data_IF_243099215048
#
_entry.id   IF_243099215048
#
_cell.length_a   1.000
_cell.length_b   1.000
_cell.length_c   1.000
_cell.angle_alpha   90.00
_cell.angle_beta   90.00
_cell.angle_gamma   90.00
#
_symmetry.space_group_name_H-M   'P 1'
#
loop_
_entity.id
_entity.type
_entity.pdbx_description
1 polymer ?
#
# COMPACT_ATOMS: atom_id res chain seq x y z
N UNK A 1 8.90 6.16 -6.33
CA UNK A 1 9.27 4.71 -7.00
C UNK A 1 10.39 4.37 -5.89
N UNK A 2 10.01 3.15 -5.39
CA UNK A 2 10.76 2.43 -4.63
C UNK A 2 11.86 1.64 -5.58
N UNK A 3 13.46 2.09 -5.63
CA UNK A 3 14.47 1.46 -6.52
C UNK A 3 14.75 0.29 -6.11
N UNK A 4 14.52 -0.53 -4.79
CA UNK A 4 14.56 -1.54 -3.89
C UNK A 4 13.51 -2.39 -3.39
N UNK A 5 12.90 -3.06 -4.44
CA UNK A 5 12.11 -3.73 -4.65
C UNK A 5 12.73 -5.37 -3.92
N UNK A 6 12.24 -5.94 -2.36
CA UNK A 6 12.38 -7.32 -2.30
C UNK A 6 11.94 -8.17 -2.64
N UNK A 7 12.91 -8.60 -3.56
CA UNK A 7 12.56 -9.95 -3.96
C UNK A 7 12.49 -11.52 -3.26
N UNK A 8 12.13 -12.60 -3.43
CA UNK A 8 12.69 -13.94 -2.92
C UNK A 8 12.77 -15.00 -3.83
N UNK A 9 12.59 -16.17 -3.63
CA UNK A 9 12.85 -17.50 -4.97
C UNK A 9 11.41 -18.33 -4.59
N UNK A 10 11.15 -18.43 -5.66
CA UNK A 10 9.42 -19.42 -5.71
C UNK A 10 9.48 -20.69 -4.19
N UNK A 11 10.83 -21.08 -4.00
CA UNK A 11 10.69 -22.48 -3.14
C UNK A 11 11.27 -21.89 -1.84
N UNK A 12 11.17 -20.37 -1.05
CA UNK A 12 11.02 -19.80 -0.35
C UNK A 12 9.86 -20.28 0.49
N UNK A 13 10.76 -20.38 2.33
CA UNK A 13 9.06 -20.38 2.76
C UNK A 13 8.37 -19.14 3.47
N UNK A 14 6.97 -19.68 3.30
CA UNK A 14 6.17 -18.48 3.75
C UNK A 14 6.90 -17.64 4.96
N UNK A 15 7.47 -18.56 6.15
CA UNK A 15 8.08 -18.17 7.55
C UNK A 15 9.45 -16.88 6.91
N UNK A 16 9.58 -17.42 5.84
CA UNK A 16 11.24 -16.70 5.24
C UNK A 16 10.67 -15.58 4.55
N UNK A 17 9.53 -15.62 4.24
CA UNK A 17 9.15 -14.31 3.50
C UNK A 17 7.91 -13.15 4.47
N UNK A 18 7.74 -14.09 5.38
CA UNK A 18 7.17 -12.91 6.42
C UNK A 18 8.45 -12.26 7.56
N UNK A 19 9.33 -13.20 7.99
CA UNK A 19 10.96 -12.63 8.68
C UNK A 19 11.16 -11.56 7.26
N UNK A 20 11.62 -11.60 6.28
CA UNK A 20 11.31 -10.84 5.17
C UNK A 20 11.14 -9.35 5.17
N UNK A 21 9.69 -9.94 5.40
CA UNK A 21 9.32 -8.39 5.54
C UNK A 21 9.35 -7.46 6.72
N UNK A 22 9.24 -8.44 7.95
CA UNK A 22 9.67 -7.69 9.26
C UNK A 22 10.51 -7.10 9.09
N UNK A 23 11.80 -7.61 8.83
CA UNK A 23 12.85 -7.05 8.98
C UNK A 23 13.40 -5.67 7.98
N UNK A 24 12.81 -5.98 6.84
CA UNK A 24 12.84 -4.47 5.88
C UNK A 24 11.68 -3.54 6.46
N UNK A 25 11.02 -3.84 7.19
CA UNK A 25 9.43 -2.98 7.43
C UNK A 25 8.89 -2.92 5.88
N UNK A 26 8.44 -3.93 5.36
CA UNK A 26 7.60 -3.82 4.20
C UNK A 26 6.53 -4.94 4.33
N UNK A 27 5.41 -4.88 3.45
CA UNK A 27 3.85 -5.29 3.49
C UNK A 27 3.86 -6.25 2.03
N UNK A 28 5.12 -6.39 1.56
CA UNK A 28 4.68 -7.09 0.17
C UNK A 28 6.71 -7.93 -0.37
N UNK A 29 6.73 -9.02 -1.08
CA UNK A 29 7.76 -8.85 -1.88
C UNK A 29 7.24 -9.55 -3.39
N UNK A 30 8.22 -9.86 -4.15
CA UNK A 30 8.16 -10.31 -5.53
C UNK A 30 8.66 -11.32 -5.49
N UNK A 31 7.68 -12.07 -6.39
CA UNK A 31 8.45 -13.69 -6.58
C UNK A 31 9.48 -13.50 -7.72
N UNK A 32 10.38 -14.43 -7.47
CA UNK A 32 11.64 -14.47 -8.57
C UNK A 32 11.72 -15.71 -9.00
N UNK A 33 11.62 -16.27 -10.44
CA UNK A 33 11.66 -17.30 -10.94
C UNK A 33 13.44 -17.05 -11.66
N UNK A 34 14.25 -17.41 -11.13
CA UNK A 34 15.61 -16.57 -11.90
C UNK A 34 15.57 -15.43 -11.71
N UNK A 35 15.18 -14.49 -13.08
CA UNK A 35 15.83 -13.43 -13.56
C UNK A 35 14.11 -13.14 -13.74
N UNK A 36 13.11 -13.43 -13.72
CA UNK A 36 11.88 -13.11 -13.94
C UNK A 36 10.98 -13.28 -12.55
N UNK A 37 10.21 -12.16 -12.92
CA UNK A 37 8.90 -11.78 -11.71
C UNK A 37 7.93 -12.51 -12.07
N UNK A 38 7.59 -13.18 -11.06
CA UNK A 38 6.43 -13.91 -11.69
C UNK A 38 5.51 -14.51 -10.71
N UNK A 39 5.56 -13.44 -9.68
CA UNK A 39 3.94 -13.54 -8.65
C UNK A 39 4.63 -12.11 -7.44
N UNK A 40 3.62 -12.34 -6.59
CA UNK A 40 4.01 -10.82 -5.39
C UNK A 40 3.05 -11.85 -4.27
N UNK A 41 3.71 -12.03 -3.57
CA UNK A 41 3.56 -12.02 -2.00
C UNK A 41 2.66 -10.79 -1.27
N UNK A 42 1.68 -10.68 -0.31
CA UNK A 42 0.91 -9.92 0.02
C UNK A 42 1.00 -10.06 1.93
N UNK A 43 0.97 -9.46 2.34
CA UNK A 43 0.57 -9.87 4.25
C UNK A 43 -0.78 -10.42 4.45
N UNK A 44 -1.46 -10.03 3.37
CA UNK A 44 -2.70 -10.16 3.06
C UNK A 44 -3.11 -11.62 2.72
N UNK A 45 -2.03 -12.16 2.03
CA UNK A 45 -2.10 -13.29 1.06
C UNK A 45 -1.42 -14.31 2.57
N UNK A 46 -0.73 -13.92 3.04
CA UNK A 46 0.12 -14.96 4.13
C UNK A 46 -1.53 -15.04 5.22
N UNK A 47 -2.27 -13.90 5.24
CA UNK A 47 -3.29 -13.95 7.04
C UNK A 47 -4.47 -15.03 6.26
N UNK A 48 -4.63 -14.93 4.80
CA UNK A 48 -5.87 -15.58 4.26
C UNK A 48 -5.45 -17.08 3.54
N UNK A 49 -4.00 -17.46 3.12
CA UNK A 49 -3.92 -18.46 2.41
C UNK A 49 -3.41 -19.16 3.18
N UNK A 50 -2.61 -19.56 4.03
CA UNK A 50 -1.23 -19.51 5.77
C UNK A 50 -2.43 -19.85 6.26
N UNK A 51 -2.51 -18.79 7.42
CA UNK A 51 -3.00 -19.10 8.82
C UNK A 51 -4.31 -19.15 8.67
N UNK A 52 -5.40 -18.69 7.59
CA UNK A 52 -6.96 -18.91 8.00
C UNK A 52 -7.36 -20.33 7.31
N UNK A 53 -6.19 -20.88 6.75
CA UNK A 53 -6.36 -22.61 6.04
C UNK A 53 -5.53 -23.38 6.81
N UNK A 54 -4.94 -22.75 7.97
CA UNK A 54 -4.16 -24.15 8.85
C UNK A 54 -2.79 -24.15 8.48
N UNK A 55 -2.58 -23.91 7.53
CA UNK A 55 -1.00 -24.54 6.78
C UNK A 55 0.13 -24.05 7.46
N UNK A 56 1.32 -25.16 7.55
CA UNK A 56 2.41 -24.57 8.33
C UNK A 56 3.18 -23.56 7.21
N UNK A 57 3.79 -22.49 7.81
CA UNK A 57 4.49 -21.43 7.40
C UNK A 57 6.11 -21.78 7.32
N UNK A 58 6.28 -22.84 7.86
CA UNK A 58 7.73 -23.75 7.33
C UNK A 58 8.00 -24.29 6.59
N UNK A 59 6.93 -25.02 5.75
CA UNK A 59 7.00 -25.91 4.85
C UNK A 59 5.97 -25.53 3.79
N UNK A 60 5.24 -24.47 4.05
CA UNK A 60 4.22 -23.67 2.74
C UNK A 60 5.29 -23.16 1.68
N UNK A 61 5.34 -23.39 0.35
CA UNK A 61 6.25 -22.21 -0.33
C UNK A 61 5.78 -21.24 -0.44
N UNK A 62 6.46 -20.17 -1.10
CA UNK A 62 6.31 -18.88 -1.77
C UNK A 62 4.95 -19.04 -2.60
N UNK A 63 5.51 -20.13 -3.83
CA UNK A 63 4.80 -20.39 -5.26
C UNK A 63 3.09 -20.56 -5.24
N UNK A 64 3.42 -21.29 -3.67
CA UNK A 64 1.82 -21.91 -3.16
C UNK A 64 0.50 -20.50 -3.00
N UNK A 65 1.34 -19.55 -2.55
CA UNK A 65 0.05 -18.39 -2.32
C UNK A 65 0.46 -17.40 -2.84
N UNK A 66 2.03 -17.30 -3.50
CA UNK A 66 1.63 -15.89 -4.72
C UNK A 66 0.74 -15.86 -5.33
N UNK A 67 0.41 -14.03 -5.68
CA UNK A 67 -0.32 -13.94 -6.89
C UNK A 67 0.64 -13.93 -8.19
N UNK A 68 -0.48 -14.77 -8.76
CA UNK A 68 0.14 -14.58 -9.99
C UNK A 68 -0.67 -14.97 -11.23
N UNK A 69 -0.47 -14.31 -12.59
CA UNK A 69 0.73 -13.81 -12.69
C UNK A 69 0.37 -12.72 -12.23
N UNK A 70 2.05 -12.24 -12.85
CA UNK A 70 2.52 -10.39 -11.46
C UNK A 70 1.69 -9.50 -12.51
N UNK A 71 0.52 -8.62 -11.82
CA UNK A 71 0.01 -7.32 -12.54
C UNK A 71 1.25 -6.84 -12.69
N UNK A 72 1.58 -5.77 -13.61
CA UNK A 72 2.51 -5.09 -13.93
C UNK A 72 1.86 -3.60 -14.91
N UNK A 73 2.88 -2.61 -14.79
CA UNK A 73 2.75 -1.60 -15.51
C UNK A 73 4.28 -1.29 -15.89
N UNK A 74 4.16 -0.21 -17.10
CA UNK A 74 5.78 0.62 -17.89
C UNK A 74 6.17 1.38 -17.04
N UNK A 75 7.45 2.02 -17.21
CA UNK A 75 7.90 2.88 -16.19
C UNK A 75 7.36 4.38 -17.67
N UNK A 76 7.31 4.35 -18.71
CA UNK A 76 6.48 4.82 -19.51
C UNK A 76 5.08 5.51 -19.63
N UNK A 77 4.03 4.43 -18.98
CA UNK A 77 3.00 4.77 -19.01
C UNK A 77 2.37 5.71 -17.64
N UNK A 78 0.91 6.42 -17.76
CA UNK A 78 0.70 7.75 -17.38
C UNK A 78 0.46 6.97 -15.78
N UNK A 79 1.10 7.70 -14.82
CA UNK A 79 0.26 7.15 -13.39
C UNK A 79 -1.41 6.95 -13.06
N UNK A 80 -2.15 7.85 -14.12
CA UNK A 80 -3.58 7.58 -14.11
C UNK A 80 -4.24 6.30 -14.76
N UNK A 81 -3.06 6.08 -15.44
CA UNK A 81 -3.34 4.41 -16.19
C UNK A 81 -2.69 3.62 -14.99
N UNK A 82 -1.89 3.95 -14.20
CA UNK A 82 -1.38 2.75 -13.01
C UNK A 82 -2.42 2.60 -12.31
N UNK A 83 -2.97 3.29 -11.78
CA UNK A 83 -4.50 3.96 -10.97
C UNK A 83 -5.29 3.21 -11.38
N UNK A 84 -5.67 3.39 -12.81
CA UNK A 84 -7.05 2.36 -13.35
C UNK A 84 -6.64 1.05 -12.87
N UNK A 85 -5.22 0.24 -13.70
CA UNK A 85 -4.79 -1.20 -13.48
C UNK A 85 -4.90 -1.70 -12.27
N UNK A 86 -5.04 -0.44 -10.84
CA UNK A 86 -5.06 -0.82 -9.73
C UNK A 86 -5.96 -1.04 -9.66
N UNK A 87 -7.27 -0.09 -9.56
CA UNK A 87 -8.50 -0.35 -9.63
C UNK A 87 -9.52 -1.24 -9.93
N UNK A 88 -9.06 -1.19 -11.46
CA UNK A 88 -9.48 -2.68 -12.09
C UNK A 88 -9.58 -4.10 -11.70
N UNK A 89 -8.18 -4.54 -11.31
CA UNK A 89 -7.09 -5.43 -10.37
C UNK A 89 -7.57 -5.90 -9.00
N UNK A 90 -8.37 -5.06 -8.31
CA UNK A 90 -8.33 -4.80 -7.03
C UNK A 90 -7.42 -4.73 -6.10
N UNK A 91 -6.25 -4.47 -6.45
CA UNK A 91 -4.75 -4.30 -5.80
C UNK A 91 -4.20 -3.10 -5.73
N UNK A 92 -3.39 -2.78 -4.27
CA UNK A 92 -2.86 -1.22 -3.78
C UNK A 92 -1.79 -1.37 -4.07
N UNK A 93 -1.14 -2.07 -5.06
CA UNK A 93 0.45 -1.99 -5.08
C UNK A 93 0.33 -3.02 -6.44
N UNK A 94 1.28 -2.45 -7.58
CA UNK A 94 1.62 -2.78 -9.09
C UNK A 94 3.50 -2.74 -9.17
N UNK A 95 3.66 -3.53 -9.51
CA UNK A 95 4.99 -3.89 -10.06
C UNK A 95 5.10 -2.67 -11.48
N UNK A 96 6.63 -2.42 -11.43
CA UNK A 96 7.16 -1.76 -12.60
C UNK A 96 8.08 -2.67 -13.04
N UNK A 97 7.48 -3.05 -14.67
CA UNK A 97 9.03 -3.39 -15.99
C UNK A 97 9.24 -2.62 -16.69
N UNK A 98 10.28 -2.89 -16.96
CA UNK A 98 11.22 -2.28 -17.72
C UNK A 98 11.48 -3.53 -18.79
N UNK A 99 11.43 -3.77 -19.83
CA UNK A 99 11.99 -4.67 -21.08
C UNK A 99 11.79 -6.21 -19.85
N UNK A 100 10.58 -6.68 -19.34
CA UNK A 100 10.28 -7.85 -18.90
C UNK A 100 11.01 -7.78 -17.02
N UNK A 101 12.00 -6.90 -17.07
CA UNK A 101 13.11 -6.99 -16.22
C UNK A 101 12.15 -6.15 -14.97
N UNK A 102 12.25 -6.58 -13.77
CA UNK A 102 11.80 -5.57 -12.35
C UNK A 102 12.41 -4.20 -11.69
N UNK A 103 11.95 -3.19 -12.24
CA UNK A 103 12.46 -2.04 -12.40
C UNK A 103 11.77 -1.29 -11.06
N UNK A 104 11.10 -1.41 -10.52
CA UNK A 104 10.54 -0.74 -9.07
C UNK A 104 9.01 -1.98 -8.91
N UNK A 105 8.34 -0.98 -7.64
CA UNK A 105 6.95 -0.83 -7.17
C UNK A 105 6.47 0.37 -6.99
N UNK A 106 5.00 0.46 -7.60
CA UNK A 106 4.29 1.85 -7.15
C UNK A 106 3.35 1.40 -5.49
N UNK A 107 2.40 1.69 -5.14
CA UNK A 107 1.84 1.58 -4.19
C UNK A 107 0.61 2.77 -4.08
N UNK A 108 -0.49 2.68 -3.67
CA UNK A 108 -1.56 3.29 -3.53
C UNK A 108 -1.18 4.36 -2.69
N UNK A 109 -0.72 4.48 -1.44
CA UNK A 109 0.14 5.44 -0.56
C UNK A 109 1.53 6.48 -1.20
N UNK A 110 2.11 5.77 -1.94
CA UNK A 110 3.07 6.24 -2.82
C UNK A 110 2.32 7.28 -4.15
N UNK A 111 1.26 6.84 -4.20
CA UNK A 111 0.30 8.04 -5.50
C UNK A 111 -0.31 9.16 -4.41
N UNK A 112 -0.83 9.27 -3.42
CA UNK A 112 -1.26 9.58 -2.35
C UNK A 112 -0.31 10.78 -1.72
N UNK A 113 0.97 10.22 -1.65
CA UNK A 113 2.04 10.71 -1.13
C UNK A 113 2.45 11.89 -2.46
N UNK A 114 2.87 11.25 -3.97
CA UNK A 114 2.69 12.67 -4.94
C UNK A 114 1.88 13.17 -5.46
N UNK A 115 0.60 13.20 -4.69
CA UNK A 115 -0.46 14.11 -5.33
C UNK A 115 -1.44 14.23 -4.18
N UNK A 116 -1.51 14.87 -3.01
CA UNK A 116 -2.20 15.03 -2.03
C UNK A 116 -3.78 15.33 -2.27
N UNK A 117 -3.94 16.57 -3.52
CA UNK A 117 -4.78 16.73 -4.29
C UNK A 117 -5.46 16.08 -4.15
N UNK A 118 -5.22 14.45 -4.24
CA UNK A 118 -6.50 13.46 -4.58
C UNK A 118 -7.35 13.48 -3.66
N UNK A 119 -6.78 13.64 -1.99
CA UNK A 119 -8.11 13.54 -0.94
C UNK A 119 -8.91 14.58 -1.28
N UNK A 120 -8.56 15.44 -1.17
CA UNK A 120 -9.45 16.86 -0.93
C UNK A 120 -10.32 15.99 -2.30
N UNK A 121 -10.05 15.88 -3.56
CA UNK A 121 -10.85 15.81 -4.61
C UNK A 121 -12.21 14.19 -4.29
N UNK A 122 -11.14 13.49 -3.29
CA UNK A 122 -11.64 12.26 -2.56
C UNK A 122 -13.23 12.64 -1.48
N UNK A 123 -12.37 13.26 -0.43
CA UNK A 123 -13.29 13.68 0.66
C UNK A 123 -14.58 15.01 -0.14
N UNK A 124 -14.43 15.29 -1.40
CA UNK A 124 -15.41 16.15 -1.41
C UNK A 124 -16.40 15.39 -2.62
N UNK A 125 -16.18 14.30 -3.28
CA UNK A 125 -16.54 13.66 -3.25
C UNK A 125 -17.57 12.04 -2.80
N UNK A 126 -17.15 12.06 -1.41
CA UNK A 126 -18.01 11.82 -0.48
C UNK A 126 -18.81 12.20 0.16
N UNK A 127 -18.57 13.73 0.22
CA UNK A 127 -19.34 14.52 0.97
C UNK A 127 -21.13 14.42 0.02
N UNK A 128 -20.97 14.48 -1.55
CA UNK A 128 -21.68 14.81 -2.67
C UNK A 128 -22.55 13.17 -2.45
N UNK A 129 -21.79 12.34 -1.97
CA UNK A 129 -22.43 10.78 -1.74
C UNK A 129 -23.38 10.82 -0.43
N UNK A 130 -22.82 11.22 0.19
CA UNK A 130 -23.36 11.10 1.86
C UNK A 130 -24.67 12.18 1.67
N UNK A 131 -25.04 12.81 0.55
CA UNK A 131 -25.85 14.15 0.46
C UNK A 131 -27.46 13.39 -0.14
N UNK A 132 -26.93 12.01 -0.54
CA UNK A 132 -28.15 11.15 -0.81
C UNK A 132 -28.48 10.16 -0.22
N UNK A 133 -27.93 9.85 1.06
CA UNK A 133 -28.31 8.77 2.30
C UNK A 133 -27.97 9.19 3.99
N UNK A 134 -28.71 10.03 4.96
CA UNK A 134 -28.98 9.96 5.95
C UNK A 134 -29.13 11.81 6.22
N UNK A 135 -29.74 12.47 6.85
CA UNK A 135 -30.08 13.38 7.71
C UNK A 135 -29.29 13.09 8.63
N UNK A 136 -28.46 14.35 9.72
CA UNK A 136 -28.14 14.33 10.63
C UNK A 136 -27.79 13.41 11.65
N UNK A 137 -26.56 13.10 12.68
CA UNK A 137 -26.94 13.18 14.05
C UNK A 137 -25.41 13.32 14.18
N UNK A 138 -24.89 14.41 15.03
CA UNK A 138 -23.70 14.91 15.23
C UNK A 138 -22.82 14.25 15.59
N UNK A 139 -21.27 13.80 15.10
CA UNK A 139 -19.67 13.89 15.99
C UNK A 139 -18.83 14.54 14.77
N UNK A 140 -18.68 15.84 15.12
CA UNK A 140 -17.44 16.65 14.82
C UNK A 140 -16.06 15.85 14.97
N UNK A 141 -15.96 14.46 15.12
CA UNK A 141 -15.14 13.84 15.97
C UNK A 141 -14.75 12.55 14.86
N UNK A 142 -13.83 12.95 13.92
CA UNK A 142 -13.15 11.30 13.44
C UNK A 142 -12.45 11.81 12.17
N UNK A 143 -12.43 12.36 11.36
CA UNK A 143 -11.61 12.64 10.01
C UNK A 143 -10.28 13.38 10.03
N UNK A 144 -9.16 12.62 11.16
CA UNK A 144 -8.07 12.84 11.32
C UNK A 144 -7.54 11.43 11.03
N UNK A 145 -8.40 10.35 10.37
CA UNK A 145 -7.80 8.81 9.50
C UNK A 145 -6.47 8.68 9.04
N UNK A 146 -6.50 9.76 8.07
CA UNK A 146 -5.19 9.96 7.20
C UNK A 146 -4.40 11.01 7.35
N UNK A 147 -2.94 10.99 8.33
CA UNK A 147 -2.46 12.04 8.57
C UNK A 147 -2.24 13.14 7.61
N UNK A 148 -1.92 14.11 8.39
CA UNK A 148 -1.72 16.03 7.70
C UNK A 148 -0.47 16.60 7.80
N UNK A 149 -0.58 17.88 6.99
CA UNK A 149 0.95 18.60 7.30
C UNK A 149 0.87 19.12 9.12
N UNK A 150 1.55 19.21 9.84
CA UNK A 150 1.81 20.38 10.82
C UNK A 150 1.86 21.97 10.80
N UNK A 151 1.01 22.50 11.40
CA UNK A 151 1.02 24.17 11.26
C UNK A 151 2.08 24.60 11.87
N UNK A 152 3.18 24.00 13.00
CA UNK A 152 4.03 24.48 13.19
C UNK A 152 5.51 24.02 12.71
N UNK A 153 5.49 22.91 11.92
CA UNK A 153 6.91 22.43 11.46
C UNK A 153 6.62 22.36 9.62
N UNK A 154 5.52 22.69 9.05
CA UNK A 154 4.95 21.99 8.19
C UNK A 154 5.11 20.66 7.29
N UNK A 155 5.87 19.84 8.34
CA UNK A 155 5.77 18.51 8.09
C UNK A 155 5.09 17.42 8.24
N UNK A 156 4.77 16.39 7.18
CA UNK A 156 3.99 15.48 7.16
C UNK A 156 4.15 14.36 8.22
N UNK A 157 2.80 14.73 9.28
CA UNK A 157 2.60 13.38 10.25
C UNK A 157 1.27 12.78 9.96
N UNK A 158 1.72 11.54 10.50
CA UNK A 158 0.69 10.44 10.69
C UNK A 158 0.14 10.49 11.71
N UNK A 159 0.52 11.22 12.64
CA UNK A 159 0.07 11.87 14.40
C UNK A 159 0.03 12.92 14.42
N UNK A 160 -1.14 13.37 14.28
CA UNK A 160 -1.46 15.25 14.54
C UNK A 160 -2.79 15.34 15.41
N UNK A 161 -2.56 15.81 16.08
CA UNK A 161 -3.62 16.36 17.47
C UNK A 161 -3.68 17.69 17.40
N UNK A 162 -4.80 18.31 17.39
CA UNK A 162 -5.73 19.80 17.70
C UNK A 162 -5.37 20.32 19.21
N UNK A 163 -4.33 20.96 19.20
CA UNK A 163 -4.53 22.03 20.35
C UNK A 163 -4.41 23.39 20.03
N UNK A 164 -4.79 23.79 20.56
CA UNK A 164 -5.43 25.52 20.52
C UNK A 164 -5.72 25.88 19.01
N UNK A 165 -6.63 25.07 18.35
CA UNK A 165 -6.99 25.36 16.64
C UNK A 165 -5.51 25.20 15.90
N UNK A 166 -4.64 24.42 16.29
CA UNK A 166 -3.56 23.85 15.30
C UNK A 166 -3.52 22.78 15.04
N UNK A 167 -2.94 22.17 14.17
CA UNK A 167 -2.79 20.45 14.06
C UNK A 167 -0.74 20.22 13.89
N UNK A 168 -0.67 19.83 15.11
CA UNK A 168 0.51 19.33 15.99
C UNK A 168 0.89 18.04 15.64
N UNK A 169 1.96 17.90 15.23
CA UNK A 169 2.64 16.68 15.24
C UNK A 169 3.26 16.05 16.33
N UNK A 170 3.62 14.84 16.64
CA UNK A 170 4.27 14.54 17.91
C UNK A 170 4.89 15.16 18.70
N UNK A 171 6.54 15.35 17.57
CA UNK A 171 7.37 16.40 17.85
C UNK A 171 7.02 17.93 18.19
N UNK A 172 5.97 18.67 17.67
CA UNK A 172 5.68 20.03 17.91
C UNK A 172 4.58 20.34 19.09
N UNK A 173 4.05 19.16 19.07
CA UNK A 173 3.13 19.30 20.37
C UNK A 173 4.05 19.20 21.93
N UNK A 174 5.69 19.61 21.93
CA UNK A 174 5.51 19.55 22.84
C UNK A 174 6.07 21.01 23.95
#
# INVERSE_FOLDING_TARGET
MEVNVVTMPPDATVRDVASRMAEMDIGSIIIMDRTRPVGIITESDIARRVVAEEKNPKTTKAKEIMSSPLVHVTPDMALTEAMRVMARSNIRRVAVLKNDSLAGIITSRDILRWSPELIDILVESLRLQNDHGAREEEEEDELIAFGGICDSCGEYSADLALEDGRYLCEVCRS
#
